data_IF_813068581442
#
_entry.id   IF_813068581442
#
_cell.length_a   1.000
_cell.length_b   1.000
_cell.length_c   1.000
_cell.angle_alpha   90.00
_cell.angle_beta   90.00
_cell.angle_gamma   90.00
#
_symmetry.space_group_name_H-M   'P 1'
#
loop_
_entity.id
_entity.type
_entity.pdbx_description
1 polymer ?
#
# COMPACT_ATOMS: atom_id res chain seq x y z
N UNK A 1 17.89 6.28 -16.17
CA UNK A 1 18.58 4.99 -16.10
C UNK A 1 18.01 3.97 -15.71
N UNK A 2 17.60 2.75 -17.35
CA UNK A 2 16.64 2.01 -17.54
C UNK A 2 15.96 1.13 -15.98
N UNK A 3 14.82 1.36 -16.17
CA UNK A 3 14.44 0.72 -14.81
C UNK A 3 13.76 -1.32 -15.57
N UNK A 4 13.77 -1.03 -16.20
CA UNK A 4 13.47 -2.14 -16.96
C UNK A 4 14.74 -3.18 -17.08
N UNK A 5 16.21 -2.59 -16.81
CA UNK A 5 17.07 -3.73 -16.59
C UNK A 5 17.15 -4.55 -14.99
N UNK A 6 16.94 -3.41 -14.58
CA UNK A 6 16.60 -3.86 -12.70
C UNK A 6 15.04 -5.10 -12.48
N UNK A 7 14.69 -4.68 -13.14
CA UNK A 7 13.08 -5.52 -13.49
C UNK A 7 13.58 -7.16 -13.59
N UNK A 8 14.16 -7.19 -14.95
CA UNK A 8 14.50 -8.02 -15.73
C UNK A 8 15.62 -8.89 -15.66
N UNK A 9 16.53 -8.47 -14.59
CA UNK A 9 17.07 -8.62 -13.44
C UNK A 9 16.38 -9.67 -12.24
N UNK A 10 15.65 -8.95 -11.52
CA UNK A 10 15.05 -9.87 -10.69
C UNK A 10 13.60 -10.90 -10.93
N UNK A 11 13.52 -10.60 -12.09
CA UNK A 11 13.28 -12.14 -12.62
C UNK A 11 13.92 -13.09 -13.40
N UNK A 12 15.10 -12.62 -13.79
CA UNK A 12 16.35 -13.89 -14.10
C UNK A 12 16.95 -14.13 -12.40
N UNK A 13 17.10 -13.46 -11.43
CA UNK A 13 17.78 -14.11 -10.70
C UNK A 13 16.82 -15.03 -9.36
N UNK A 14 15.41 -14.97 -9.67
CA UNK A 14 14.32 -15.63 -9.44
C UNK A 14 13.68 -16.77 -10.18
N UNK A 15 14.67 -17.20 -11.57
CA UNK A 15 15.23 -18.34 -11.93
C UNK A 15 16.14 -18.65 -11.99
N UNK A 16 17.09 -18.35 -11.14
CA UNK A 16 18.46 -18.85 -11.15
C UNK A 16 19.18 -19.21 -9.37
N UNK A 17 18.39 -18.92 -8.58
CA UNK A 17 19.03 -18.84 -7.18
C UNK A 17 17.83 -19.12 -5.73
N UNK A 18 16.68 -19.91 -6.11
CA UNK A 18 15.61 -20.67 -5.23
C UNK A 18 16.01 -21.84 -4.68
N UNK A 19 17.23 -22.02 -3.62
CA UNK A 19 17.15 -23.10 -3.23
C UNK A 19 16.27 -23.28 -1.99
N UNK A 20 15.39 -24.11 -2.02
CA UNK A 20 14.08 -24.14 -0.64
C UNK A 20 15.42 -23.99 0.72
N UNK A 21 14.65 -23.40 1.36
CA UNK A 21 15.02 -23.47 2.76
C UNK A 21 14.51 -25.18 2.85
N UNK A 22 14.90 -25.89 3.45
CA UNK A 22 14.53 -27.12 3.73
C UNK A 22 14.64 -26.66 5.64
N UNK A 23 13.12 -27.15 5.70
CA UNK A 23 12.93 -27.06 7.22
C UNK A 23 13.44 -27.77 8.04
N UNK A 24 14.75 -27.31 8.46
CA UNK A 24 15.53 -28.24 9.85
C UNK A 24 15.00 -27.69 10.53
N UNK A 25 14.11 -29.43 11.23
CA UNK A 25 13.69 -29.26 12.55
C UNK A 25 13.30 -28.76 13.72
N UNK A 26 12.57 -27.17 13.50
CA UNK A 26 12.20 -26.88 14.53
C UNK A 26 12.46 -27.40 15.59
N UNK A 27 12.29 -27.23 16.88
CA UNK A 27 11.86 -28.18 18.17
C UNK A 27 10.76 -27.17 18.18
N UNK A 28 9.42 -28.09 18.97
CA UNK A 28 8.16 -27.31 19.39
C UNK A 28 8.73 -26.50 21.00
N UNK A 29 8.72 -25.28 20.67
CA UNK A 29 8.98 -24.54 21.72
C UNK A 29 10.00 -23.57 21.55
N UNK A 30 10.33 -22.77 20.58
CA UNK A 30 10.28 -21.13 20.30
C UNK A 30 9.57 -20.44 20.87
N UNK A 31 9.75 -19.28 21.14
CA UNK A 31 8.95 -18.11 21.41
C UNK A 31 8.02 -18.20 19.96
N UNK A 32 6.54 -18.02 20.45
CA UNK A 32 6.25 -17.19 18.89
C UNK A 32 6.32 -16.38 18.28
N UNK A 33 5.38 -15.50 17.79
CA UNK A 33 5.29 -14.56 17.30
C UNK A 33 5.50 -13.30 18.15
N UNK A 34 6.29 -13.95 19.42
CA UNK A 34 7.16 -12.83 20.52
C UNK A 34 8.15 -12.22 20.45
N UNK A 35 8.32 -11.25 19.28
CA UNK A 35 9.87 -10.27 19.16
C UNK A 35 9.28 -9.13 18.27
N UNK A 36 9.75 -7.78 18.46
CA UNK A 36 9.15 -6.65 19.54
C UNK A 36 7.57 -6.84 19.88
N UNK A 37 7.65 -6.79 21.20
CA UNK A 37 5.57 -6.41 21.44
C UNK A 37 4.71 -5.45 20.46
N UNK A 38 4.35 -5.97 19.68
CA UNK A 38 3.34 -5.35 18.02
C UNK A 38 2.56 -4.73 19.68
N UNK A 39 2.64 -3.16 19.40
CA UNK A 39 1.99 -1.57 19.75
C UNK A 39 0.79 -2.47 20.33
N UNK A 40 -0.23 -2.03 21.90
CA UNK A 40 -1.22 -2.71 21.42
C UNK A 40 -2.34 -2.02 20.43
N UNK A 41 -3.31 -3.35 19.72
CA UNK A 41 -4.06 -2.87 18.40
C UNK A 41 -5.26 -2.29 19.07
N UNK A 42 -5.97 -1.27 18.95
CA UNK A 42 -6.91 -0.07 19.22
C UNK A 42 -8.02 -1.32 19.93
N UNK A 43 -8.28 -0.28 20.97
CA UNK A 43 -9.51 -1.09 21.75
C UNK A 43 -11.02 -0.75 21.22
N UNK A 44 -11.17 0.88 20.38
CA UNK A 44 -12.14 1.08 20.40
C UNK A 44 -12.15 1.76 18.85
N UNK A 45 -11.50 1.33 17.69
CA UNK A 45 -10.98 1.69 16.77
C UNK A 45 -11.78 2.43 16.14
N UNK A 46 -12.17 3.25 15.26
CA UNK A 46 -13.34 4.17 14.13
C UNK A 46 -12.41 4.34 13.29
N UNK A 47 -12.49 3.89 11.62
CA UNK A 47 -11.88 4.29 10.68
C UNK A 47 -12.86 5.56 10.14
N UNK A 48 -12.55 5.90 9.46
CA UNK A 48 -13.15 7.28 8.94
C UNK A 48 -12.81 6.81 7.03
N UNK A 49 -13.98 6.68 6.17
CA UNK A 49 -13.54 6.37 4.57
C UNK A 49 -12.74 7.84 4.14
N UNK A 50 -11.90 7.02 2.66
CA UNK A 50 -10.52 8.19 3.04
C UNK A 50 -11.46 9.92 2.11
N UNK A 51 -12.59 9.73 1.19
CA UNK A 51 -13.59 10.63 1.13
C UNK A 51 -14.05 11.67 1.77
N UNK A 52 -14.12 10.97 3.14
CA UNK A 52 -14.25 11.87 4.36
C UNK A 52 -13.24 12.52 4.91
N UNK A 53 -11.84 12.11 5.00
CA UNK A 53 -10.68 12.42 5.37
C UNK A 53 -10.42 13.86 4.51
N UNK A 54 -10.22 15.11 5.43
CA UNK A 54 -9.81 16.60 4.95
C UNK A 54 -8.46 16.96 4.46
N UNK A 55 -7.86 16.08 4.41
CA UNK A 55 -6.23 16.21 3.88
C UNK A 55 -5.70 17.61 5.21
N UNK A 56 -5.75 17.51 5.97
CA UNK A 56 -5.44 18.20 6.98
C UNK A 56 -3.88 17.82 7.29
N UNK A 57 -3.45 16.62 7.78
CA UNK A 57 -2.30 16.06 7.92
C UNK A 57 -2.27 14.59 6.81
N UNK A 58 -1.12 14.91 6.05
CA UNK A 58 -0.46 13.71 4.89
C UNK A 58 0.33 13.52 5.48
N UNK A 59 0.90 11.68 4.81
CA UNK A 59 1.85 11.40 4.74
C UNK A 59 2.23 11.34 3.41
N UNK A 60 3.71 11.50 3.19
CA UNK A 60 4.37 11.25 2.19
C UNK A 60 6.01 10.09 2.49
N UNK A 61 6.66 9.29 1.38
CA UNK A 61 7.69 8.84 1.91
C UNK A 61 8.44 9.21 0.72
N UNK A 62 10.08 9.54 1.36
CA UNK A 62 10.37 9.27 0.20
C UNK A 62 11.77 8.11 0.42
N UNK A 63 12.67 7.53 -0.54
CA UNK A 63 13.17 5.70 -0.24
C UNK A 63 14.57 6.76 -0.08
N UNK A 64 15.81 5.47 0.31
CA UNK A 64 17.30 5.95 0.54
C UNK A 64 17.54 6.32 -1.41
N UNK A 65 17.73 5.62 -2.06
CA UNK A 65 17.97 5.70 -3.32
C UNK A 65 17.10 7.07 -4.20
N UNK A 66 16.48 7.43 -3.53
CA UNK A 66 15.41 8.65 -4.17
C UNK A 66 16.40 10.16 -4.28
N UNK A 67 16.76 10.34 -5.16
CA UNK A 67 17.74 11.63 -5.51
C UNK A 67 17.10 12.77 -4.71
N UNK A 68 15.75 13.20 -5.26
CA UNK A 68 15.48 14.50 -5.03
C UNK A 68 13.52 14.06 -4.41
N UNK A 69 12.90 15.17 -4.47
CA UNK A 69 11.29 14.92 -4.45
C UNK A 69 10.31 14.90 -5.38
N UNK A 70 11.42 14.19 -6.82
CA UNK A 70 10.60 14.12 -8.14
C UNK A 70 9.14 13.69 -7.82
N UNK A 71 8.96 12.49 -7.40
CA UNK A 71 7.93 11.71 -7.24
C UNK A 71 6.59 12.66 -6.46
N UNK A 72 7.21 13.34 -5.20
CA UNK A 72 5.76 13.74 -4.52
C UNK A 72 5.91 15.68 -4.68
N UNK A 73 6.75 16.14 -5.18
CA UNK A 73 6.62 17.31 -5.66
C UNK A 73 5.45 17.74 -6.12
N UNK A 74 4.64 16.76 -7.29
CA UNK A 74 3.56 17.36 -8.03
C UNK A 74 2.25 17.07 -6.84
N UNK A 75 2.23 16.23 -5.89
CA UNK A 75 1.35 16.13 -4.73
C UNK A 75 0.96 17.44 -4.28
N UNK A 76 2.88 17.70 -3.31
CA UNK A 76 2.80 18.91 -2.41
C UNK A 76 2.03 20.00 -3.40
N UNK A 77 2.54 20.30 -4.49
CA UNK A 77 2.20 21.42 -5.38
C UNK A 77 0.53 21.96 -5.16
N UNK A 78 -0.40 20.38 -4.83
CA UNK A 78 -1.61 20.18 -5.24
C UNK A 78 -1.88 20.17 -3.53
N UNK A 79 -1.81 19.87 -2.83
CA UNK A 79 -2.26 19.78 -1.62
C UNK A 79 -2.82 21.35 -1.21
N UNK A 80 -4.03 21.44 -0.86
CA UNK A 80 -4.55 22.56 0.08
C UNK A 80 -3.71 23.08 0.97
N UNK A 81 -3.57 24.44 0.87
CA UNK A 81 -2.18 25.33 1.69
C UNK A 81 -2.22 24.80 3.63
N UNK A 82 -3.54 24.45 3.75
CA UNK A 82 -4.58 23.97 5.43
C UNK A 82 -3.46 22.98 5.48
N UNK A 83 -2.69 22.01 4.73
CA UNK A 83 -2.37 20.74 5.00
C UNK A 83 -1.00 20.71 5.22
N UNK A 84 -0.82 19.78 6.60
CA UNK A 84 0.36 19.66 6.99
C UNK A 84 0.95 18.64 6.71
N UNK A 85 1.79 18.32 5.68
CA UNK A 85 2.43 17.11 5.43
C UNK A 85 4.14 17.00 6.18
N UNK A 86 3.83 15.07 6.62
CA UNK A 86 4.45 14.80 7.63
C UNK A 86 5.74 13.97 5.99
N UNK A 87 6.76 14.39 6.16
CA UNK A 87 7.44 13.70 5.07
C UNK A 87 8.38 12.69 5.64
N UNK A 88 8.55 11.66 5.74
CA UNK A 88 9.49 10.59 5.68
C UNK A 88 10.68 10.39 5.23
N UNK A 89 11.43 10.66 5.85
CA UNK A 89 13.27 10.86 4.77
C UNK A 89 14.13 10.06 5.50
N UNK A 90 14.99 8.94 5.01
CA UNK A 90 16.24 8.59 5.62
C UNK A 90 17.32 9.60 5.75
N UNK A 91 17.51 9.74 7.02
CA UNK A 91 18.89 10.18 7.94
C UNK A 91 19.55 10.95 6.73
N UNK A 92 19.97 9.77 6.07
CA UNK A 92 21.30 10.60 4.77
C UNK A 92 20.85 10.95 3.81
N UNK A 93 19.24 11.26 3.46
CA UNK A 93 19.34 12.48 2.86
C UNK A 93 18.48 13.47 3.23
N UNK A 94 18.35 13.89 4.79
CA UNK A 94 17.98 15.03 4.94
C UNK A 94 18.07 16.49 4.73
N UNK A 95 19.35 16.30 5.00
CA UNK A 95 19.94 17.98 4.32
C UNK A 95 20.00 18.03 2.95
N UNK A 96 19.82 17.20 2.37
CA UNK A 96 19.71 17.42 0.60
C UNK A 96 18.29 17.81 0.53
N UNK A 97 17.45 17.03 1.27
CA UNK A 97 15.68 17.39 1.37
C UNK A 97 15.19 18.71 1.86
N UNK A 98 15.87 19.11 2.58
CA UNK A 98 15.88 20.00 3.36
C UNK A 98 16.18 21.37 2.82
N UNK A 99 17.31 21.05 1.72
CA UNK A 99 17.43 22.07 0.68
C UNK A 99 17.13 22.58 0.05
N UNK A 100 16.51 21.07 -1.03
CA UNK A 100 15.45 21.43 -1.77
C UNK A 100 14.09 22.07 -1.38
N UNK A 101 13.66 21.93 -0.26
CA UNK A 101 12.30 22.27 0.12
C UNK A 101 12.66 23.81 0.66
N UNK A 102 13.76 24.37 0.86
CA UNK A 102 13.69 25.85 1.37
C UNK A 102 13.72 26.18 -0.02
N UNK A 103 14.63 26.20 -1.44
CA UNK A 103 15.18 26.47 -2.47
C UNK A 103 13.68 26.71 -3.23
N UNK A 104 12.40 26.48 -2.96
CA UNK A 104 10.99 26.46 -3.89
C UNK A 104 9.78 26.45 -3.05
N UNK A 105 9.09 27.68 -3.55
CA UNK A 105 7.37 28.02 -2.50
C UNK A 105 7.02 26.31 -2.70
N UNK A 106 6.70 25.62 -1.25
CA UNK A 106 6.00 24.48 -1.22
C UNK A 106 5.37 24.56 -0.61
N UNK A 107 3.40 24.78 -0.79
CA UNK A 107 2.29 25.56 -0.79
C UNK A 107 1.92 24.89 1.19
N UNK A 108 2.42 23.40 1.14
CA UNK A 108 1.76 23.06 2.79
C UNK A 108 2.98 23.03 3.52
N UNK A 109 2.51 23.23 4.87
CA UNK A 109 3.64 23.25 6.10
C UNK A 109 4.30 21.46 5.68
N UNK A 110 5.71 21.86 5.72
CA UNK A 110 6.60 20.38 5.54
C UNK A 110 7.25 19.54 6.78
N UNK A 111 6.58 18.92 7.49
CA UNK A 111 7.50 18.83 8.68
C UNK A 111 8.65 16.77 8.25
N UNK A 112 9.73 17.41 8.02
CA UNK A 112 10.60 16.34 8.00
C UNK A 112 10.51 15.33 8.85
N UNK A 113 10.59 14.20 9.01
CA UNK A 113 10.29 12.85 9.77
C UNK A 113 11.40 12.12 9.65
N UNK A 114 12.59 12.41 10.42
CA UNK A 114 14.07 11.42 9.67
C UNK A 114 13.52 10.02 10.06
N UNK A 115 13.90 8.94 9.35
CA UNK A 115 13.48 7.39 9.84
C UNK A 115 15.37 7.15 9.73
N UNK A 116 15.93 6.29 10.50
CA UNK A 116 17.43 5.17 10.47
C UNK A 116 17.23 4.32 10.68
N UNK A 117 17.27 2.96 10.16
CA UNK A 117 18.22 1.79 10.79
C UNK A 117 19.63 1.47 9.94
N UNK A 118 20.40 1.53 10.48
CA UNK A 118 21.73 0.53 10.08
C UNK A 118 21.33 -0.37 9.22
N UNK A 119 21.74 -0.48 8.30
CA UNK A 119 21.42 -1.55 6.71
C UNK A 119 22.44 -2.77 7.62
N UNK A 120 21.99 -3.82 8.45
CA UNK A 120 22.93 -5.02 8.49
C UNK A 120 24.10 -5.34 7.72
N UNK A 121 25.74 -5.28 7.86
CA UNK A 121 26.45 -5.26 6.80
C UNK A 121 26.56 -6.35 6.09
N UNK A 122 25.26 -7.84 6.68
CA UNK A 122 24.82 -8.76 5.77
C UNK A 122 23.41 -8.74 5.50
N UNK A 123 22.81 -8.74 4.75
CA UNK A 123 21.59 -9.02 4.16
C UNK A 123 21.12 -9.86 3.44
N UNK A 124 20.50 -11.28 3.28
CA UNK A 124 19.64 -12.20 2.56
C UNK A 124 18.43 -11.14 2.87
N UNK A 125 17.77 -11.16 1.33
CA UNK A 125 16.56 -10.81 1.07
C UNK A 125 15.40 -12.41 1.49
N UNK A 126 14.24 -12.68 2.41
CA UNK A 126 13.61 -13.34 2.21
C UNK A 126 12.10 -12.90 1.54
N UNK A 127 12.02 -12.90 0.34
CA UNK A 127 10.84 -12.10 0.14
C UNK A 127 9.35 -13.26 0.28
N UNK A 128 8.26 -12.63 0.29
CA UNK A 128 7.07 -12.96 0.47
C UNK A 128 6.69 -12.35 -1.11
N UNK A 129 6.39 -13.76 -2.14
CA UNK A 129 5.92 -13.27 -3.55
C UNK A 129 4.15 -14.04 -3.33
N UNK A 130 3.55 -13.72 -3.88
CA UNK A 130 1.80 -13.93 -3.74
C UNK A 130 2.21 -15.04 -4.31
N UNK A 131 3.10 -15.85 -5.33
CA UNK A 131 2.40 -17.12 -6.18
C UNK A 131 3.02 -17.91 -5.20
N UNK A 132 3.94 -17.88 -4.16
CA UNK A 132 4.81 -19.20 -3.01
C UNK A 132 4.38 -19.16 -2.01
N UNK A 133 4.29 -20.14 -1.26
CA UNK A 133 3.44 -20.96 -0.24
C UNK A 133 5.01 -20.51 0.64
N UNK A 134 6.02 -20.38 0.43
CA UNK A 134 7.20 -20.24 1.21
C UNK A 134 7.57 -19.01 1.09
N UNK A 135 8.58 -18.64 2.01
CA UNK A 135 9.89 -17.49 1.94
C UNK A 135 10.84 -17.69 0.89
N UNK A 136 11.00 -17.12 -0.64
CA UNK A 136 11.44 -16.77 -1.50
C UNK A 136 13.14 -15.98 -0.98
N UNK A 137 14.37 -17.15 -0.61
CA UNK A 137 15.70 -16.26 -0.29
C UNK A 137 16.46 -15.73 -2.02
N UNK A 138 16.77 -14.69 -1.22
CA UNK A 138 17.88 -13.97 -2.26
C UNK A 138 19.16 -13.40 -2.33
N UNK A 139 20.02 -13.78 -2.15
CA UNK A 139 21.25 -13.03 -2.29
C UNK A 139 21.14 -12.16 -3.38
N UNK A 140 21.78 -10.64 -2.62
CA UNK A 140 22.10 -9.62 -3.24
C UNK A 140 23.65 -9.72 -3.70
N UNK A 141 23.61 -10.01 -5.27
CA UNK A 141 24.89 -10.18 -6.02
C UNK A 141 25.41 -8.43 -5.69
N UNK A 142 25.00 -7.86 -5.69
CA UNK A 142 25.57 -6.34 -5.34
C UNK A 142 25.21 -5.43 -4.65
N UNK A 143 26.14 -4.40 -3.60
CA UNK A 143 25.71 -3.85 -2.01
C UNK A 143 23.81 -2.63 -3.06
N UNK A 144 23.88 -3.02 -4.25
CA UNK A 144 22.46 -2.02 -4.84
C UNK A 144 21.19 -2.30 -4.34
N UNK A 145 21.27 -4.00 -3.69
CA UNK A 145 20.23 -3.96 -2.72
C UNK A 145 19.65 -3.48 -1.32
N UNK A 146 20.08 -1.82 -0.89
CA UNK A 146 20.03 -1.69 0.17
C UNK A 146 17.91 -1.31 0.14
N UNK A 147 17.43 -2.22 0.47
CA UNK A 147 15.97 -2.28 0.76
C UNK A 147 15.82 -1.78 2.02
N UNK A 148 16.59 -1.73 2.79
CA UNK A 148 16.30 -1.34 4.20
C UNK A 148 16.29 0.14 4.26
N UNK A 149 15.95 1.05 3.26
CA UNK A 149 15.66 2.26 3.81
C UNK A 149 14.50 2.70 3.14
N UNK A 150 13.10 2.38 3.89
CA UNK A 150 11.85 2.76 3.77
C UNK A 150 11.76 2.79 2.52
N UNK A 151 10.51 3.34 1.77
CA UNK A 151 9.59 3.23 0.56
C UNK A 151 9.04 4.13 0.46
N UNK A 152 9.30 5.02 -0.98
CA UNK A 152 8.10 6.04 -1.52
C UNK A 152 6.59 5.61 -1.76
N UNK A 153 5.99 4.37 -0.99
CA UNK A 153 4.66 4.13 -1.28
C UNK A 153 4.03 3.97 -0.18
N UNK A 154 4.02 5.30 0.40
CA UNK A 154 3.51 5.98 2.27
C UNK A 154 2.17 5.16 2.00
N UNK A 155 1.32 5.24 1.33
CA UNK A 155 -0.27 4.18 1.45
C UNK A 155 0.06 3.16 1.97
N UNK A 156 0.83 2.16 1.30
CA UNK A 156 1.19 0.74 1.63
C UNK A 156 1.64 0.57 3.23
N UNK A 157 1.83 1.60 3.83
CA UNK A 157 2.08 1.50 5.09
C UNK A 157 1.72 1.67 6.07
N UNK A 158 0.36 1.85 6.29
CA UNK A 158 -0.33 2.05 7.19
C UNK A 158 -1.87 2.23 6.65
N UNK A 159 -2.91 1.66 7.48
CA UNK A 159 -4.15 2.22 7.58
C UNK A 159 -4.24 3.12 8.91
N UNK A 160 -5.27 3.90 8.79
CA UNK A 160 -5.53 5.17 10.01
C UNK A 160 -6.75 4.45 10.17
N UNK A 161 -6.95 4.49 11.79
CA UNK A 161 -7.55 4.59 12.62
C UNK A 161 -7.94 5.72 13.62
N UNK A 162 -8.97 5.92 14.50
CA UNK A 162 -8.79 6.55 15.72
C UNK A 162 -9.22 5.58 17.08
N UNK A 163 -9.01 5.64 18.04
CA UNK A 163 -9.00 5.35 19.19
C UNK A 163 -9.17 6.39 20.41
N UNK A 164 -10.69 6.43 20.58
CA UNK A 164 -11.28 8.23 20.85
C UNK A 164 -10.46 9.16 20.23
N UNK A 165 -9.82 10.08 20.77
CA UNK A 165 -9.34 10.99 20.57
C UNK A 165 -7.79 10.88 19.72
N UNK A 166 -7.14 9.24 19.91
CA UNK A 166 -5.53 9.05 19.28
C UNK A 166 -5.95 8.85 18.04
N UNK A 167 -5.29 9.12 17.46
CA UNK A 167 -4.87 8.76 15.66
C UNK A 167 -3.93 7.26 15.64
N UNK A 168 -4.31 6.60 15.45
CA UNK A 168 -3.38 5.01 15.04
C UNK A 168 -3.29 4.71 14.08
N UNK A 169 -1.68 4.27 13.37
CA UNK A 169 -1.42 3.69 12.57
C UNK A 169 -1.18 2.30 12.31
N UNK A 170 -2.02 1.92 11.74
CA UNK A 170 -2.05 0.17 11.84
C UNK A 170 -1.34 0.02 10.79
N UNK A 171 0.19 -0.30 11.07
CA UNK A 171 1.08 -1.28 10.27
C UNK A 171 0.75 -2.73 9.74
N UNK A 172 1.54 -3.33 8.83
CA UNK A 172 1.78 -4.46 8.60
C UNK A 172 2.99 -5.15 9.36
N UNK A 173 3.00 -5.98 9.59
CA UNK A 173 4.49 -6.69 10.98
C UNK A 173 5.05 -7.05 9.14
N UNK A 174 4.56 -7.47 8.03
CA UNK A 174 5.46 -7.45 6.84
C UNK A 174 4.44 -6.75 5.64
N UNK A 175 5.49 -5.74 5.02
CA UNK A 175 4.69 -5.33 3.79
C UNK A 175 5.22 -6.31 2.88
N UNK A 176 6.54 -6.89 2.30
CA UNK A 176 7.29 -7.14 0.94
C UNK A 176 8.18 -8.52 1.47
N UNK A 177 8.94 -7.98 2.60
CA UNK A 177 10.11 -8.75 3.05
C UNK A 177 10.60 -8.86 4.00
N UNK A 178 11.30 -9.80 4.47
CA UNK A 178 12.13 -10.11 5.80
C UNK A 178 13.95 -10.00 5.11
N UNK A 179 14.48 -9.88 6.27
CA UNK A 179 16.07 -9.53 6.20
C UNK A 179 16.56 -10.47 7.27
N UNK A 180 17.82 -10.35 6.78
CA UNK A 180 18.60 -11.56 7.80
C UNK A 180 19.97 -11.74 7.21
N UNK A 181 20.84 -12.36 8.31
CA UNK A 181 21.35 -13.61 7.79
C UNK A 181 21.32 -14.30 6.53
N UNK A 182 21.74 -14.65 5.78
CA UNK A 182 21.88 -16.41 4.46
C UNK A 182 20.81 -17.16 5.36
N UNK A 183 21.58 -17.66 6.34
CA UNK A 183 21.25 -18.84 7.23
C UNK A 183 20.22 -18.43 8.48
N UNK A 184 19.83 -17.40 8.50
CA UNK A 184 19.23 -16.74 9.46
C UNK A 184 18.33 -17.86 9.97
N UNK A 185 17.61 -18.11 10.95
CA UNK A 185 15.98 -19.23 11.78
C UNK A 185 15.54 -17.83 11.62
N UNK A 186 14.10 -18.33 11.33
CA UNK A 186 13.39 -17.18 11.08
C UNK A 186 12.74 -16.19 11.87
N UNK A 187 12.99 -16.67 13.50
CA UNK A 187 13.02 -15.37 14.99
C UNK A 187 14.12 -14.45 14.74
N UNK A 188 15.00 -14.86 13.97
CA UNK A 188 16.33 -14.11 13.34
C UNK A 188 15.57 -12.77 12.39
N UNK A 189 14.76 -13.06 11.67
CA UNK A 189 14.88 -12.39 10.76
C UNK A 189 14.03 -10.76 11.10
N UNK A 190 13.91 -9.67 10.43
CA UNK A 190 13.65 -8.44 10.83
C UNK A 190 12.86 -8.06 9.63
N UNK A 191 11.38 -7.73 9.81
CA UNK A 191 10.48 -7.07 8.92
C UNK A 191 11.11 -5.60 8.37
N UNK A 192 10.67 -5.55 6.88
CA UNK A 192 10.53 -4.42 6.09
C UNK A 192 9.95 -3.27 6.86
N UNK A 193 9.33 -3.51 7.66
CA UNK A 193 8.37 -2.23 8.11
C UNK A 193 8.97 -2.17 9.24
N UNK A 194 10.03 -2.44 10.13
CA UNK A 194 10.85 -2.50 11.32
C UNK A 194 11.22 -0.93 11.45
N UNK A 195 11.15 -0.19 10.57
CA UNK A 195 11.76 1.21 10.65
C UNK A 195 10.39 1.80 11.26
N UNK A 196 8.95 1.35 11.45
CA UNK A 196 7.87 2.09 11.94
C UNK A 196 7.34 2.13 13.00
N UNK A 197 8.60 1.13 14.08
CA UNK A 197 8.88 1.30 15.11
C UNK A 197 9.14 2.05 16.14
N UNK A 198 10.20 3.29 15.23
CA UNK A 198 10.98 4.10 15.54
C UNK A 198 10.68 5.42 14.82
N UNK A 199 9.44 5.50 14.25
CA UNK A 199 8.71 6.39 13.64
C UNK A 199 8.35 7.65 14.92
N UNK A 200 8.15 8.56 14.72
CA UNK A 200 7.71 10.16 15.99
C UNK A 200 7.05 10.30 15.14
N UNK A 201 5.24 10.73 15.22
CA UNK A 201 4.64 11.12 14.65
C UNK A 201 3.75 12.37 15.92
N UNK A 202 4.22 13.02 16.12
CA UNK A 202 3.27 14.45 16.64
C UNK A 202 1.88 13.56 17.20
N UNK A 203 1.35 13.48 17.83
CA UNK A 203 -0.28 13.46 18.25
C UNK A 203 -1.01 11.80 17.73
N UNK A 204 -0.03 10.98 16.85
CA UNK A 204 -0.32 9.65 16.69
C UNK A 204 0.77 8.83 17.33
N UNK A 205 -0.30 7.69 17.05
CA UNK A 205 0.67 6.23 17.99
C UNK A 205 1.10 4.54 16.24
N UNK A 206 1.71 4.40 16.48
CA UNK A 206 1.92 2.79 15.82
C UNK A 206 1.76 1.65 16.22
N UNK A 207 0.69 1.02 15.78
CA UNK A 207 -0.02 -0.51 16.07
C UNK A 207 0.50 -1.33 14.96
N UNK A 208 0.91 -2.32 15.33
CA UNK A 208 1.37 -3.39 14.21
C UNK A 208 0.11 -4.61 14.39
N UNK A 209 -0.16 -4.53 13.32
CA UNK A 209 -1.18 -5.63 12.91
C UNK A 209 -0.62 -6.95 12.81
N UNK A 210 -0.56 -8.38 13.19
CA UNK A 210 -0.12 -9.53 12.62
C UNK A 210 -0.38 -10.07 11.39
N UNK A 211 0.05 -9.48 10.47
CA UNK A 211 -0.49 -9.70 9.18
C UNK A 211 0.50 -9.11 8.24
N UNK A 212 0.52 -9.99 7.06
CA UNK A 212 1.35 -9.70 6.10
C UNK A 212 0.22 -8.40 5.25
N UNK A 213 0.56 -7.83 4.60
CA UNK A 213 -0.32 -7.18 3.72
C UNK A 213 0.73 -5.51 3.08
N UNK A 214 -0.18 -4.99 2.36
CA UNK A 214 -0.21 -3.85 1.84
C UNK A 214 -1.54 -2.51 1.88
N UNK A 215 -0.62 -1.30 2.57
CA UNK A 215 -2.19 -0.75 2.75
C UNK A 215 -3.07 -0.48 1.49
N UNK A 216 -2.72 -0.12 0.32
CA UNK A 216 -3.34 0.52 -0.83
C UNK A 216 -4.05 -0.83 -1.23
N UNK A 217 -4.06 -2.49 -0.51
CA UNK A 217 -4.93 -3.24 -0.59
C UNK A 217 -5.62 -3.32 0.14
N UNK A 218 -6.19 -2.51 1.32
CA UNK A 218 -7.34 -2.70 2.49
C UNK A 218 -8.08 -1.58 2.09
N UNK A 219 -9.50 -1.56 1.75
CA UNK A 219 -10.08 -0.71 1.78
C UNK A 219 -11.23 -0.58 2.41
N UNK A 220 -11.04 0.71 3.91
CA UNK A 220 -12.06 0.73 4.63
C UNK A 220 -13.33 1.86 4.07
N UNK A 221 -14.44 1.79 4.32
CA UNK A 221 -15.64 2.10 3.83
C UNK A 221 -16.71 2.15 4.95
N UNK A 222 -18.14 3.14 4.22
CA UNK A 222 -19.25 2.58 5.21
C UNK A 222 -20.37 2.32 3.77
N UNK A 223 -21.25 1.78 3.98
CA UNK A 223 -22.01 1.33 3.08
C UNK A 223 -23.40 0.87 3.49
N UNK A 224 -24.50 1.40 3.19
CA UNK A 224 -25.98 1.48 4.25
C UNK A 224 -25.43 1.65 5.32
N UNK A 225 -25.04 2.70 5.93
CA UNK A 225 -24.38 2.85 7.22
C UNK A 225 -23.80 2.06 7.72
N UNK A 226 -23.20 0.63 7.50
CA UNK A 226 -22.35 -0.53 8.11
C UNK A 226 -20.66 0.31 7.84
N UNK A 227 -19.70 -0.51 8.40
CA UNK A 227 -18.74 0.19 7.97
C UNK A 227 -18.24 -1.22 7.69
N UNK A 228 -17.29 -1.26 5.89
CA UNK A 228 -17.18 -2.57 5.67
C UNK A 228 -15.48 -2.10 5.05
N UNK A 229 -15.14 -3.14 5.83
CA UNK A 229 -13.66 -3.54 4.94
C UNK A 229 -13.19 -4.50 3.81
N UNK A 230 -12.83 -4.20 2.66
CA UNK A 230 -12.22 -5.07 2.16
C UNK A 230 -10.97 -5.35 1.72
N UNK A 231 -10.42 -6.61 1.69
CA UNK A 231 -9.08 -7.14 1.68
C UNK A 231 -8.87 -7.58 0.59
N UNK A 232 -7.98 -7.61 0.21
CA UNK A 232 -7.17 -8.46 -0.99
C UNK A 232 -6.98 -9.75 -0.95
N UNK A 233 -7.19 -10.75 -1.49
CA UNK A 233 -6.63 -12.16 -0.93
C UNK A 233 -5.22 -12.39 -0.92
N UNK A 234 -4.17 -11.49 -1.43
CA UNK A 234 -3.11 -11.33 -1.52
C UNK A 234 -2.62 -11.31 0.29
N UNK A 235 -2.96 -10.93 1.18
CA UNK A 235 -3.20 -10.99 2.58
C UNK A 235 -3.38 -11.65 3.19
N UNK A 236 -4.00 -12.66 2.88
CA UNK A 236 -4.28 -14.37 3.32
C UNK A 236 -3.44 -14.78 2.96
N UNK A 237 -2.63 -14.92 1.77
CA UNK A 237 -1.61 -15.61 0.89
C UNK A 237 -0.48 -15.57 1.48
N UNK A 238 -0.39 -14.18 1.95
CA UNK A 238 1.39 -13.44 2.66
C UNK A 238 1.13 -14.02 3.92
N UNK A 239 0.29 -13.60 4.73
CA UNK A 239 0.46 -13.89 6.19
C UNK A 239 0.19 -15.42 6.47
N UNK A 240 -0.30 -16.33 5.85
CA UNK A 240 -0.20 -17.91 5.82
C UNK A 240 1.19 -17.90 5.17
N UNK A 241 2.09 -18.10 3.97
CA UNK A 241 3.48 -17.94 4.04
C UNK A 241 4.61 -17.39 5.04
N UNK A 242 4.08 -16.57 6.00
CA UNK A 242 5.31 -15.80 7.23
C UNK A 242 4.54 -17.14 8.03
N UNK A 243 3.46 -17.15 8.36
CA UNK A 243 3.52 -18.22 9.98
C UNK A 243 3.99 -19.71 9.56
N UNK A 244 3.68 -20.32 8.56
CA UNK A 244 4.34 -21.12 8.29
C UNK A 244 6.27 -21.65 8.15
N UNK A 245 6.82 -20.02 7.36
CA UNK A 245 8.32 -19.87 8.21
C UNK A 245 8.55 -19.58 9.52
N UNK A 246 7.57 -18.93 10.22
CA UNK A 246 7.48 -19.20 11.66
C UNK A 246 7.41 -20.02 12.60
N UNK A 247 6.84 -21.40 12.27
CA UNK A 247 6.45 -22.44 12.30
C UNK A 247 5.35 -22.32 12.97
N UNK A 248 4.02 -21.28 12.76
CA UNK A 248 2.94 -21.15 13.80
C UNK A 248 1.74 -21.62 12.34
N UNK A 249 0.94 -22.22 13.14
CA UNK A 249 -0.67 -22.57 12.80
C UNK A 249 -1.26 -21.42 11.89
N UNK A 250 -1.26 -21.57 10.13
CA UNK A 250 -1.21 -20.71 9.24
C UNK A 250 -2.82 -20.07 9.75
N UNK A 251 -3.41 -18.83 9.70
CA UNK A 251 -4.80 -18.37 9.80
C UNK A 251 -5.29 -18.73 8.82
N UNK A 252 -6.89 -18.88 9.21
CA UNK A 252 -7.58 -18.95 8.06
C UNK A 252 -8.33 -17.82 7.47
N UNK A 253 -8.99 -17.59 6.31
CA UNK A 253 -9.38 -16.48 5.81
C UNK A 253 -10.60 -16.14 6.85
N UNK A 254 -11.15 -16.66 7.32
CA UNK A 254 -12.69 -15.61 8.31
C UNK A 254 -11.42 -15.53 9.94
N UNK A 255 -10.12 -15.85 10.02
CA UNK A 255 -9.90 -15.74 11.33
C UNK A 255 -8.94 -13.86 11.00
N UNK A 256 -8.66 -14.08 9.86
CA UNK A 256 -7.79 -12.72 9.06
C UNK A 256 -8.89 -11.81 9.25
N UNK A 257 -10.45 -11.81 8.61
CA UNK A 257 -11.22 -11.70 8.55
C UNK A 257 -11.94 -10.64 10.02
N UNK A 258 -12.14 -11.36 11.08
CA UNK A 258 -11.85 -10.84 12.30
C UNK A 258 -10.71 -10.55 12.82
N UNK A 259 -9.85 -10.27 12.68
CA UNK A 259 -8.39 -9.75 12.59
C UNK A 259 -8.44 -7.99 12.21
N UNK A 260 -8.63 -7.90 10.78
CA UNK A 260 -8.95 -6.53 9.96
C UNK A 260 -10.20 -6.06 10.71
N UNK A 261 -11.32 -6.61 10.68
CA UNK A 261 -12.49 -5.99 11.82
C UNK A 261 -12.45 -5.62 12.76
N UNK A 262 -11.73 -6.06 13.67
CA UNK A 262 -11.40 -5.62 14.85
C UNK A 262 -10.49 -4.36 15.06
N UNK A 263 -9.19 -5.06 14.28
CA UNK A 263 -8.23 -3.73 14.29
C UNK A 263 -8.65 -2.71 13.60
N UNK A 264 -10.01 -2.47 12.75
CA UNK A 264 -10.30 -1.07 11.89
C UNK A 264 -11.71 -0.56 12.62
N UNK A 265 -12.01 -1.60 13.34
CA UNK A 265 -13.59 -1.07 13.72
C UNK A 265 -14.73 -1.27 12.40
N UNK A 266 -14.82 -2.52 11.64
CA UNK A 266 -15.40 -2.97 10.79
C UNK A 266 -16.72 -3.66 11.33
N UNK A 267 -18.40 -3.51 11.16
CA UNK A 267 -19.02 -4.11 11.26
C UNK A 267 -19.13 -5.51 10.26
N UNK A 268 -18.49 -5.57 8.75
CA UNK A 268 -18.33 -6.63 7.89
C UNK A 268 -16.72 -6.39 7.12
N UNK A 269 -16.44 -7.49 7.30
CA UNK A 269 -14.55 -7.83 6.61
C UNK A 269 -15.07 -8.90 5.73
N UNK A 270 -14.24 -8.47 4.41
CA UNK A 270 -14.80 -9.27 3.17
C UNK A 270 -13.06 -9.30 3.03
N UNK A 271 -12.96 -10.77 2.52
CA UNK A 271 -11.23 -10.86 1.70
C UNK A 271 -11.73 -11.35 0.06
N UNK A 272 -11.39 -10.59 -0.66
CA UNK A 272 -11.63 -10.73 -2.11
C UNK A 272 -10.67 -12.35 -2.27
N UNK A 273 -11.20 -13.66 -3.13
CA UNK A 273 -11.08 -14.46 -3.00
C UNK A 273 -9.41 -14.60 -2.73
N UNK A 274 -9.58 -15.42 -1.43
CA UNK A 274 -8.84 -16.03 -0.72
C UNK A 274 -7.79 -16.92 -0.92
N UNK A 275 -8.26 -17.75 -1.70
CA UNK A 275 -7.34 -18.99 -2.52
C UNK A 275 -6.98 -18.41 -4.06
N UNK A 276 -7.00 -17.50 -4.53
CA UNK A 276 -6.33 -16.53 -5.67
C UNK A 276 -5.37 -15.58 -5.18
N UNK A 277 -4.53 -15.77 -5.97
CA UNK A 277 -3.38 -14.37 -6.16
C UNK A 277 -4.50 -13.34 -7.09
N UNK A 278 -4.02 -12.45 -6.12
CA UNK A 278 -4.72 -11.07 -7.20
C UNK A 278 -3.74 -10.79 -8.59
N UNK A 279 -4.45 -11.05 -9.72
CA UNK A 279 -4.04 -10.14 -11.16
C UNK A 279 -2.71 -9.65 -10.91
N UNK A 280 -1.80 -10.34 -11.97
CA UNK A 280 -0.31 -9.13 -12.10
C UNK A 280 -0.66 -7.68 -12.30
N UNK A 281 -1.69 -7.04 -13.41
CA UNK A 281 -1.96 -6.03 -13.34
C UNK A 281 -3.08 -5.17 -12.99
N UNK A 282 -3.23 -5.82 -11.90
CA UNK A 282 -4.51 -5.15 -10.80
C UNK A 282 -3.98 -5.82 -9.60
N UNK A 283 -2.63 -5.67 -8.63
CA UNK A 283 -2.32 -6.36 -7.75
C UNK A 283 -2.94 -5.54 -6.28
N UNK A 284 -3.28 -4.73 -6.09
CA UNK A 284 -3.78 -3.55 -5.26
C UNK A 284 -5.44 -3.54 -5.33
N UNK A 285 -6.01 -3.41 -4.21
CA UNK A 285 -7.47 -2.93 -4.47
C UNK A 285 -7.52 -1.15 -4.74
N UNK A 286 -6.64 -0.56 -4.44
CA UNK A 286 -6.56 0.72 -4.87
C UNK A 286 -6.19 1.46 -6.65
N UNK A 287 -5.85 0.42 -6.52
CA UNK A 287 -5.84 0.73 -8.24
C UNK A 287 -7.19 0.09 -9.03
N UNK A 288 -8.23 -0.61 -8.65
CA UNK A 288 -9.42 -0.78 -9.26
C UNK A 288 -11.02 -0.16 -8.80
N UNK A 289 -10.63 -0.24 -7.06
CA UNK A 289 -11.81 0.40 -6.48
C UNK A 289 -11.21 1.92 -5.68
N UNK A 290 -12.57 2.79 -5.89
CA UNK A 290 -12.18 3.78 -4.85
C UNK A 290 -13.57 4.45 -4.58
N UNK A 291 -13.76 3.99 -3.10
CA UNK A 291 -14.48 4.49 -2.29
C UNK A 291 -14.68 6.14 -2.68
N UNK A 292 -16.04 6.50 -3.32
CA UNK A 292 -16.90 7.82 -3.54
C UNK A 292 -17.84 8.64 -2.46
N UNK A 293 -18.08 7.73 -1.53
CA UNK A 293 -19.03 8.26 -0.21
C UNK A 293 -20.51 8.07 -0.84
N UNK A 294 -20.93 8.06 0.07
CA UNK A 294 -22.69 7.59 -0.13
C UNK A 294 -23.08 6.61 -0.95
N UNK A 295 -22.41 5.37 -0.38
CA UNK A 295 -22.72 4.04 -1.21
C UNK A 295 -22.46 4.01 -2.35
N UNK A 296 -21.66 4.90 -2.62
CA UNK A 296 -20.87 5.33 -4.57
C UNK A 296 -19.25 4.40 -4.27
N UNK A 297 -19.33 3.63 -5.24
CA UNK A 297 -17.61 3.12 -5.59
C UNK A 297 -17.20 3.21 -7.22
N UNK A 298 -16.38 3.70 -6.97
CA UNK A 298 -15.60 3.40 -8.84
C UNK A 298 -14.93 2.49 -9.24
N UNK A 299 -15.36 1.92 -9.96
CA UNK A 299 -14.89 0.08 -10.27
C UNK A 299 -14.04 0.21 -11.95
N UNK A 300 -12.88 0.10 -11.74
CA UNK A 300 -12.11 0.43 -12.94
C UNK A 300 -12.37 -1.08 -13.85
N UNK A 301 -12.78 -0.97 -14.94
CA UNK A 301 -13.52 -2.08 -15.83
C UNK A 301 -12.54 -1.97 -16.64
N UNK A 302 -11.31 -3.33 -17.14
CA UNK A 302 -10.44 -3.30 -18.45
C UNK A 302 -11.76 -3.72 -19.73
N UNK A 303 -11.60 -2.97 -20.69
CA UNK A 303 -11.64 -3.19 -21.73
C UNK A 303 -10.87 -4.09 -22.84
N UNK A 304 -11.59 -5.38 -23.08
CA UNK A 304 -10.63 -6.16 -23.55
C UNK A 304 -10.79 -6.54 -25.21
N UNK A 305 -9.98 -5.93 -25.79
CA UNK A 305 -10.08 -6.29 -26.90
C UNK A 305 -9.44 -7.48 -27.67
N UNK A 306 -9.94 -7.58 -29.15
CA UNK A 306 -8.55 -8.83 -30.21
C UNK A 306 -7.21 -8.59 -29.65
N UNK A 307 -6.33 -9.79 -29.11
CA UNK A 307 -4.61 -9.54 -29.38
C UNK A 307 -4.47 -9.20 -28.01
N UNK A 308 -5.67 -8.52 -26.93
CA UNK A 308 -4.90 -8.27 -25.39
C UNK A 308 -3.98 -9.58 -24.93
N UNK A 309 -3.62 -9.44 -24.05
CA UNK A 309 -2.10 -10.46 -23.31
C UNK A 309 -3.01 -10.81 -22.02
N UNK A 310 -2.60 -12.02 -22.02
CA UNK A 310 -3.58 -12.80 -20.89
C UNK A 310 -3.92 -12.35 -19.50
N UNK A 311 -2.88 -11.36 -18.93
CA UNK A 311 -3.03 -10.62 -17.90
C UNK A 311 -3.71 -9.96 -18.04
N UNK A 312 -4.49 -8.90 -19.16
CA UNK A 312 -4.92 -8.14 -19.26
C UNK A 312 -6.31 -8.95 -19.14
N UNK A 313 -6.89 -10.24 -19.71
CA UNK A 313 -7.68 -10.73 -19.57
C UNK A 313 -8.20 -11.35 -17.79
N UNK A 314 -6.95 -11.92 -17.17
CA UNK A 314 -7.31 -11.86 -16.03
C UNK A 314 -7.92 -10.69 -15.25
N UNK A 315 -7.29 -10.02 -15.02
CA UNK A 315 -7.61 -8.39 -15.28
C UNK A 315 -8.66 -8.05 -15.13
N UNK A 316 -9.21 -8.51 -16.43
CA UNK A 316 -10.84 -7.88 -16.65
C UNK A 316 -11.96 -9.36 -15.75
N UNK A 317 -11.13 -10.20 -15.96
CA UNK A 317 -12.24 -10.99 -15.06
C UNK A 317 -12.32 -11.01 -13.55
N UNK A 318 -11.16 -10.82 -13.23
CA UNK A 318 -11.20 -10.04 -11.46
C UNK A 318 -11.72 -8.62 -11.37
N UNK A 319 -12.24 -7.76 -12.11
CA UNK A 319 -13.16 -7.40 -12.40
C UNK A 319 -14.27 -7.16 -12.01
N UNK A 320 -14.46 -8.02 -12.99
CA UNK A 320 -16.01 -8.14 -12.91
C UNK A 320 -16.45 -8.84 -11.78
N UNK A 321 -15.50 -10.07 -11.26
CA UNK A 321 -15.89 -10.57 -9.92
C UNK A 321 -16.17 -9.34 -8.50
N UNK A 322 -15.31 -8.58 -8.60
CA UNK A 322 -15.26 -7.88 -8.10
C UNK A 322 -16.68 -6.77 -7.81
N UNK A 323 -17.19 -6.88 -9.40
CA UNK A 323 -18.24 -5.88 -9.42
C UNK A 323 -19.65 -7.00 -8.52
N UNK A 324 -19.73 -8.29 -9.15
CA UNK A 324 -20.49 -9.09 -8.38
C UNK A 324 -20.50 -8.41 -6.88
N UNK A 325 -18.87 -9.09 -6.27
CA UNK A 325 -18.46 -8.74 -5.01
C UNK A 325 -19.43 -7.20 -4.11
N UNK A 326 -18.93 -6.21 -4.59
CA UNK A 326 -19.57 -4.47 -4.40
C UNK A 326 -20.65 -4.65 -4.74
N UNK A 327 -21.59 -5.27 -5.51
CA UNK A 327 -23.10 -4.98 -5.61
C UNK A 327 -23.99 -5.67 -4.45
N UNK A 328 -23.11 -7.03 -4.08
CA UNK A 328 -23.96 -7.60 -3.20
C UNK A 328 -23.38 -6.93 -2.11
N UNK A 329 -22.38 -6.09 -1.69
CA UNK A 329 -22.32 -5.19 -0.68
C UNK A 329 -23.10 -3.99 -0.31
N UNK A 330 -24.13 -3.83 -1.45
CA UNK A 330 -25.04 -2.87 -1.12
C UNK A 330 -24.26 -1.65 -1.95
N UNK A 331 -23.50 -1.43 -2.71
CA UNK A 331 -22.62 -0.68 -3.31
C UNK A 331 -23.48 -0.08 -4.93
N UNK A 332 -23.73 1.48 -5.06
CA UNK A 332 -24.08 1.76 -6.50
C UNK A 332 -22.42 1.90 -7.03
N UNK A 333 -22.30 1.51 -8.15
CA UNK A 333 -20.52 0.92 -9.17
C UNK A 333 -21.26 2.14 -10.03
N UNK A 334 -19.82 2.68 -10.11
CA UNK A 334 -19.56 3.77 -11.13
C UNK A 334 -18.82 3.10 -11.87
N UNK A 335 -18.99 2.17 -13.04
CA UNK A 335 -17.85 2.12 -13.88
C UNK A 335 -16.97 2.89 -14.84
N UNK A 336 -15.94 2.61 -14.46
CA UNK A 336 -14.56 3.36 -15.31
C UNK A 336 -13.78 2.63 -15.98
N UNK A 337 -14.05 2.69 -17.57
CA UNK A 337 -13.80 2.23 -18.59
C UNK A 337 -12.00 2.44 -18.50
N UNK A 338 -11.00 1.53 -18.41
CA UNK A 338 -9.86 1.48 -18.70
C UNK A 338 -9.50 0.23 -20.15
N UNK A 339 -8.54 1.26 -21.01
CA UNK A 339 -8.24 0.43 -22.47
C UNK A 339 -6.91 -0.80 -21.76
N UNK A 340 -6.78 -1.62 -22.54
CA UNK A 340 -6.05 -3.00 -22.41
C UNK A 340 -4.52 -2.33 -22.43
N UNK A 341 -4.37 -1.53 -23.01
CA UNK A 341 -3.33 -0.59 -23.01
C UNK A 341 -2.73 0.36 -21.68
N UNK A 342 -3.46 0.61 -21.47
CA UNK A 342 -3.32 1.68 -20.01
C UNK A 342 -2.72 0.86 -18.82
N UNK A 343 -4.19 -0.11 -18.70
CA UNK A 343 -3.81 -1.69 -18.03
C UNK A 343 -2.00 -2.40 -17.87
N UNK A 344 -1.94 -2.35 -19.29
CA UNK A 344 -0.65 -3.59 -19.35
C UNK A 344 0.61 -1.93 -19.14
N UNK A 345 0.62 -0.78 -19.19
CA UNK A 345 1.45 0.28 -18.63
C UNK A 345 1.28 0.78 -16.98
N UNK A 346 0.47 0.08 -16.41
CA UNK A 346 0.21 0.39 -15.01
C UNK A 346 -0.74 1.74 -14.76
N UNK A 347 -1.34 2.38 -15.79
CA UNK A 347 -1.99 3.48 -15.58
C UNK A 347 -3.23 3.46 -14.97
N UNK A 348 -3.32 3.35 -13.68
CA UNK A 348 -4.85 3.48 -13.15
C UNK A 348 -5.17 4.57 -12.35
N UNK A 349 -6.50 4.86 -13.18
CA UNK A 349 -7.33 6.13 -13.15
C UNK A 349 -7.90 6.12 -11.51
N UNK A 350 -7.75 5.19 -11.03
CA UNK A 350 -8.85 4.87 -10.06
C UNK A 350 -7.37 4.99 -8.81
N UNK A 351 -6.22 5.08 -9.19
CA UNK A 351 -5.36 5.33 -7.68
C UNK A 351 -4.89 6.84 -7.96
N UNK A 352 -6.05 7.01 -7.16
CA UNK A 352 -6.35 8.76 -6.96
C UNK A 352 -6.82 9.04 -6.00
N UNK A 353 -6.69 10.05 -5.28
CA UNK A 353 -6.96 10.48 -3.65
C UNK A 353 -8.09 11.18 -3.54
N UNK A 354 -8.75 10.54 -2.95
CA UNK A 354 -10.12 11.46 -1.94
C UNK A 354 -10.11 11.99 -1.59
N UNK A 355 -10.55 13.43 -0.91
CA UNK A 355 -10.82 13.81 0.40
C UNK A 355 -12.02 15.15 0.65
N UNK A 356 -12.39 15.18 1.43
CA UNK A 356 -12.90 16.69 1.63
C UNK A 356 -12.09 17.79 2.05
N UNK A 357 -12.52 18.60 1.10
CA UNK A 357 -11.73 20.01 1.16
C UNK A 357 -12.40 20.71 2.49
N UNK A 358 -11.34 21.06 3.45
CA UNK A 358 -11.46 21.89 4.92
C UNK A 358 -12.01 22.79 5.09
N UNK A 359 -11.89 23.56 4.13
CA UNK A 359 -12.13 25.37 3.82
C UNK A 359 -13.53 25.28 2.93
N UNK A 360 -13.84 24.01 2.18
CA UNK A 360 -14.76 24.32 1.26
C UNK A 360 -16.14 23.66 1.36
N UNK A 361 -15.28 22.37 2.33
CA UNK A 361 -16.56 20.91 2.82
C UNK A 361 -16.76 20.34 1.51
N UNK A 362 -16.21 20.63 0.33
CA UNK A 362 -16.04 20.33 -0.63
C UNK A 362 -15.43 18.61 -1.25
N UNK A 363 -15.59 17.95 -1.70
CA UNK A 363 -15.45 16.66 -2.10
C UNK A 363 -14.37 16.75 -2.77
N UNK A 364 -13.36 16.47 -3.42
CA UNK A 364 -12.04 16.84 -3.95
C UNK A 364 -11.03 15.58 -4.63
N UNK A 365 -10.86 15.10 -5.49
CA UNK A 365 -10.02 13.94 -5.88
C UNK A 365 -8.55 14.81 -6.80
N UNK A 366 -7.45 14.02 -6.16
CA UNK A 366 -6.38 13.90 -7.00
C UNK A 366 -5.97 12.88 -8.12
N UNK A 367 -6.44 13.10 -8.76
CA UNK A 367 -6.64 12.26 -9.97
C UNK A 367 -4.88 11.83 -10.90
N UNK A 368 -4.64 10.79 -11.15
CA UNK A 368 -3.05 11.11 -12.12
C UNK A 368 -3.32 11.20 -13.23
N UNK A 369 -2.29 11.99 -13.88
CA UNK A 369 -2.16 12.18 -15.09
C UNK A 369 -1.10 11.35 -15.55
N UNK A 370 -1.24 10.62 -16.15
CA UNK A 370 0.26 9.75 -16.92
C UNK A 370 0.56 10.76 -18.05
N UNK A 371 2.19 10.72 -18.19
CA UNK A 371 2.76 10.99 -19.63
C UNK A 371 2.94 10.11 -20.74
N UNK A 372 2.03 10.42 -21.68
CA UNK A 372 1.66 9.76 -22.58
C UNK A 372 0.48 8.46 -22.96
N UNK A 373 -0.06 8.66 -21.61
CA UNK A 373 -1.79 8.40 -21.58
C UNK A 373 -2.75 9.03 -22.14
N UNK A 374 -3.77 8.41 -22.60
CA UNK A 374 -5.29 9.62 -22.81
C UNK A 374 -5.59 9.77 -21.63
N UNK A 375 -6.21 11.03 -21.57
CA UNK A 375 -6.82 11.51 -20.88
C UNK A 375 -8.61 10.81 -19.93
N UNK A 376 -7.84 10.42 -18.81
CA UNK A 376 -8.98 9.72 -18.51
C UNK A 376 -10.48 10.94 -18.51
N UNK A 377 -11.52 10.25 -18.51
CA UNK A 377 -12.90 11.10 -18.33
C UNK A 377 -12.83 11.30 -17.00
N UNK A 378 -12.75 12.75 -16.37
CA UNK A 378 -13.59 12.99 -15.15
C UNK A 378 -14.59 13.15 -14.78
N UNK A 379 -15.82 13.27 -15.88
CA UNK A 379 -16.97 13.41 -15.42
C UNK A 379 -17.96 12.53 -14.89
N UNK A 380 -17.37 11.18 -14.53
CA UNK A 380 -17.97 10.46 -13.44
C UNK A 380 -17.73 10.89 -12.25
N UNK A 381 -16.10 11.38 -12.05
CA UNK A 381 -16.13 11.83 -10.50
C UNK A 381 -17.16 13.34 -10.53
N UNK A 382 -16.80 13.90 -11.16
CA UNK A 382 -17.85 15.26 -11.23
C UNK A 382 -19.27 15.01 -10.88
N UNK A 383 -19.73 14.23 -11.65
CA UNK A 383 -20.82 13.48 -11.27
C UNK A 383 -21.73 13.29 -9.93
N UNK A 384 -19.98 12.78 -9.74
CA UNK A 384 -20.25 11.87 -8.20
C UNK A 384 -19.84 13.23 -6.98
N UNK A 385 -19.59 14.28 -7.33
CA UNK A 385 -19.76 15.55 -6.71
C UNK A 385 -18.39 16.18 -6.71
N UNK A 386 -17.15 15.27 -7.09
CA UNK A 386 -15.75 15.89 -6.96
C UNK A 386 -15.32 17.26 -7.82
N UNK A 387 -14.60 17.89 -7.38
CA UNK A 387 -13.63 18.61 -7.71
C UNK A 387 -12.42 18.13 -8.01
N UNK A 388 -12.38 17.79 -9.61
CA UNK A 388 -10.81 16.72 -10.08
C UNK A 388 -9.54 17.81 -10.36
N UNK A 389 -8.67 17.21 -9.38
CA UNK A 389 -7.06 18.41 -9.77
C UNK A 389 -6.82 17.20 -10.34
N UNK A 390 -5.98 17.34 -11.39
CA UNK A 390 -5.13 16.85 -12.22
C UNK A 390 -3.59 16.65 -11.39
N UNK A 391 -2.97 15.74 -11.06
CA UNK A 391 -1.62 15.19 -10.98
C UNK A 391 -0.66 14.82 -11.51
N UNK A 392 0.42 15.67 -12.26
CA UNK A 392 0.85 14.70 -13.35
C UNK A 392 1.90 13.76 -12.44
N UNK A 393 1.52 12.46 -13.06
CA UNK A 393 2.75 11.33 -12.13
C UNK A 393 3.28 10.30 -13.05
N UNK A 394 4.71 10.17 -12.68
CA UNK A 394 5.62 8.83 -13.49
C UNK A 394 5.37 7.86 -12.89
N UNK A 395 4.63 7.38 -11.76
CA UNK A 395 4.71 6.38 -10.87
C UNK A 395 4.36 5.44 -11.68
N UNK A 396 3.79 5.31 -12.54
CA UNK A 396 3.37 4.00 -13.42
C UNK A 396 4.52 3.07 -13.89
N UNK A 397 5.81 3.65 -14.27
CA UNK A 397 6.74 3.43 -14.47
C UNK A 397 7.48 2.75 -13.53
N UNK A 398 6.94 2.78 -12.13
CA UNK A 398 7.44 1.51 -11.10
C UNK A 398 5.84 0.87 -10.75
N UNK A 399 4.96 0.84 -11.22
CA UNK A 399 3.38 -0.15 -11.43
C UNK A 399 2.54 0.45 -10.22
N UNK A 400 3.00 2.24 -9.28
CA UNK A 400 2.19 2.70 -9.12
C UNK A 400 0.99 4.06 -9.55
N UNK A 401 0.28 4.51 -9.03
CA UNK A 401 -0.11 6.10 -9.03
C UNK A 401 0.02 7.18 -7.95
N UNK A 402 -0.90 8.05 -8.02
CA UNK A 402 -0.55 9.23 -7.32
C UNK A 402 -0.90 8.53 -5.68
N UNK A 403 -2.09 7.64 -5.31
CA UNK A 403 -2.96 6.84 -4.13
C UNK A 403 -1.86 6.58 -3.60
N UNK A 404 -0.61 5.74 -4.31
CA UNK A 404 0.43 4.40 -3.45
C UNK A 404 1.46 6.06 -2.95
N UNK A 405 1.74 6.86 -3.72
CA UNK A 405 2.89 7.70 -2.65
C UNK A 405 2.21 8.33 -1.69
N UNK A 406 0.86 8.85 -1.52
CA UNK A 406 0.68 9.67 -0.41
C UNK A 406 -0.69 8.81 0.37
N UNK A 407 -0.53 9.31 1.97
CA UNK A 407 -1.44 8.46 2.84
C UNK A 407 -2.09 9.63 3.42
N UNK A 408 -3.42 9.81 3.38
CA UNK A 408 -4.31 11.14 4.25
C UNK A 408 -4.62 10.73 5.63
N UNK A 409 -3.68 11.32 6.42
CA UNK A 409 -4.03 10.71 8.04
C UNK A 409 -5.39 11.19 8.26
N UNK A 410 -5.69 12.64 8.53
CA UNK A 410 -7.06 13.37 8.97
C UNK A 410 -7.75 14.21 7.83
#
# INVERSE_FOLDING_TARGET
MNSSACAERLAAILLLAAAPLAAAGCAPGGPGFDSPRPGRLPEHPVFQPEPSRAARRVLLAVRSTDGDLSWQRPILERLPRYSKVELLVPEELESRIREELLSRPVPPSVEIVPYGRPAPPWSAFFLLLPDRDRLVRVLPQDEELAFLHGTRWAQDLFEVVRDGAELVLLAPWVQRHLLGPPDAAPGRLVPDTAFVDHLRLPGARVAVLPAAFNGGNVVADVVGGRRVVIVGGDAVRKTRTLARAFGDAPPGPAELARLFGRALGADETVILDPGRPQPALLYHLDQVILPLGEDRIALALPQVGPGDPPAVRDAAAFAVRLRSRLSRLGYRIVEIPVSGADLAAYRHPLNAVPYTDAETGRRTLLLPRFPGGAAFDPAPFAEAGYRVVEVPTAASDLKGGVHCLVNVLE
#
